data_IF_203544141751
#
_entry.id   IF_203544141751
#
_cell.length_a   1.000
_cell.length_b   1.000
_cell.length_c   1.000
_cell.angle_alpha   90.00
_cell.angle_beta   90.00
_cell.angle_gamma   90.00
#
_symmetry.space_group_name_H-M   'P 1'
#
loop_
_entity.id
_entity.type
_entity.pdbx_description
1 polymer ?
#
# COMPACT_ATOMS: atom_id res chain seq x y z
N UNK A 1 22.00 -9.75 -8.93
CA UNK A 1 20.89 -8.46 -8.82
C UNK A 1 20.37 -9.05 -7.23
N UNK A 2 20.93 -8.30 -6.25
CA UNK A 2 20.73 -8.43 -4.68
C UNK A 2 20.82 -7.65 -4.24
N UNK A 3 21.53 -6.74 -4.00
CA UNK A 3 21.62 -5.23 -3.32
C UNK A 3 20.23 -4.47 -3.32
N UNK A 4 19.38 -4.54 -4.51
CA UNK A 4 18.53 -4.07 -5.24
C UNK A 4 16.98 -4.27 -4.05
N UNK A 5 17.17 -5.64 -3.92
CA UNK A 5 15.92 -6.22 -3.14
C UNK A 5 16.23 -5.76 -1.77
N UNK A 6 17.31 -5.49 -1.34
CA UNK A 6 17.31 -5.66 -0.03
C UNK A 6 17.27 -3.81 0.39
N UNK A 7 17.53 -3.03 -0.60
CA UNK A 7 17.24 -1.72 -0.56
C UNK A 7 16.04 -1.31 -0.57
N UNK A 8 15.18 -1.63 -2.13
CA UNK A 8 13.55 -2.06 -1.94
C UNK A 8 13.21 -2.27 -0.76
N UNK A 9 13.04 -3.21 -0.12
CA UNK A 9 12.59 -4.33 1.09
C UNK A 9 12.64 -3.16 2.06
N UNK A 10 13.38 -2.46 2.59
CA UNK A 10 14.05 -1.57 3.76
C UNK A 10 13.11 -0.37 3.85
N UNK A 11 13.17 -0.14 2.24
CA UNK A 11 12.31 1.72 2.13
C UNK A 11 10.89 1.21 1.99
N UNK A 12 10.21 -0.38 1.49
CA UNK A 12 9.03 -0.54 1.87
C UNK A 12 8.68 -0.57 3.43
N UNK A 13 9.41 -1.04 3.44
CA UNK A 13 9.43 -1.04 5.22
C UNK A 13 9.14 0.18 6.04
N UNK A 14 10.05 0.75 5.86
CA UNK A 14 10.61 2.16 6.27
C UNK A 14 9.20 3.08 5.73
N UNK A 15 8.41 3.11 4.91
CA UNK A 15 7.05 3.84 4.37
C UNK A 15 6.40 3.39 4.92
N UNK A 16 6.08 1.86 5.11
CA UNK A 16 5.45 1.23 6.06
C UNK A 16 5.21 1.70 7.71
N UNK A 17 6.43 2.03 8.21
CA UNK A 17 6.12 2.43 9.36
C UNK A 17 6.05 3.66 9.66
N UNK A 18 6.18 4.68 8.74
CA UNK A 18 6.14 5.83 8.82
C UNK A 18 4.60 6.04 8.72
N UNK A 19 3.73 5.59 7.86
CA UNK A 19 2.25 5.35 7.45
C UNK A 19 1.51 5.12 8.45
N UNK A 20 2.10 3.52 9.36
CA UNK A 20 0.99 3.34 10.54
C UNK A 20 1.44 4.28 11.78
N UNK A 21 2.54 5.48 12.00
CA UNK A 21 2.53 6.18 13.01
C UNK A 21 1.74 7.46 12.55
N UNK A 22 1.75 7.35 11.39
CA UNK A 22 0.33 8.44 10.91
C UNK A 22 -0.89 7.84 11.19
N UNK A 23 -1.44 7.03 10.78
CA UNK A 23 -2.58 6.30 10.96
C UNK A 23 -3.03 5.94 12.19
N UNK A 24 -2.29 5.95 12.72
CA UNK A 24 -2.11 4.98 14.57
C UNK A 24 -2.98 5.88 15.51
N UNK A 25 -2.75 7.06 15.23
CA UNK A 25 -3.69 7.83 16.50
C UNK A 25 -5.30 8.26 15.48
N UNK A 26 -5.31 8.46 14.11
CA UNK A 26 -6.79 8.46 13.81
C UNK A 26 -7.34 7.20 13.80
N UNK A 27 -7.08 6.25 13.66
CA UNK A 27 -7.66 5.11 13.65
C UNK A 27 -8.01 4.75 15.33
N UNK A 28 -6.92 5.17 16.67
CA UNK A 28 -7.35 4.67 17.93
C UNK A 28 -8.52 5.59 18.58
N UNK A 29 -8.40 7.21 17.81
CA UNK A 29 -9.43 7.95 18.21
C UNK A 29 -10.84 7.73 17.75
N UNK A 30 -10.69 7.85 16.35
CA UNK A 30 -12.02 8.04 15.52
C UNK A 30 -12.17 7.04 14.64
N UNK A 31 -11.01 6.10 14.72
CA UNK A 31 -11.43 4.81 13.60
C UNK A 31 -11.69 5.24 12.30
N UNK A 32 -12.08 6.07 11.80
CA UNK A 32 -11.94 7.07 9.99
C UNK A 32 -11.87 5.51 9.38
N UNK A 33 -12.55 5.57 8.20
CA UNK A 33 -12.04 4.86 7.20
C UNK A 33 -11.16 5.19 6.20
N UNK A 34 -10.69 6.27 6.35
CA UNK A 34 -9.57 6.79 5.73
C UNK A 34 -8.14 6.57 6.41
N UNK A 35 -8.38 6.34 8.22
CA UNK A 35 -7.24 6.05 8.49
C UNK A 35 -6.82 4.41 8.21
N UNK A 36 -7.98 3.65 8.40
CA UNK A 36 -8.11 2.52 8.09
C UNK A 36 -7.07 2.19 6.27
N UNK A 37 -7.69 2.67 5.28
CA UNK A 37 -6.96 2.55 4.08
C UNK A 37 -5.67 3.18 4.17
N UNK A 38 -5.26 3.96 5.38
CA UNK A 38 -3.80 4.51 5.02
C UNK A 38 -2.56 3.37 5.90
N UNK A 39 -3.61 2.75 6.93
CA UNK A 39 -2.88 1.58 7.68
C UNK A 39 -2.95 -0.14 6.73
N UNK A 40 -4.04 -0.33 5.75
CA UNK A 40 -4.01 -1.32 4.99
C UNK A 40 -2.56 -0.81 4.00
N UNK A 41 -2.56 0.52 3.54
CA UNK A 41 -1.20 0.21 2.71
C UNK A 41 0.35 0.07 3.31
N UNK A 42 -0.32 0.59 4.71
CA UNK A 42 1.21 0.43 5.20
C UNK A 42 1.10 -0.86 5.17
N UNK A 43 0.53 -1.93 5.69
CA UNK A 43 0.47 -3.28 5.63
C UNK A 43 0.72 -4.30 3.91
N UNK A 44 0.32 -3.51 3.34
CA UNK A 44 0.66 -3.98 1.98
C UNK A 44 2.11 -3.89 1.56
N UNK A 45 2.52 -2.71 2.04
CA UNK A 45 4.04 -2.51 2.03
C UNK A 45 4.85 -2.79 2.79
N UNK A 46 4.45 -3.57 4.05
CA UNK A 46 5.42 -4.24 5.10
C UNK A 46 5.58 -5.58 4.17
N UNK A 47 4.43 -6.09 3.55
CA UNK A 47 4.21 -7.85 3.25
C UNK A 47 5.54 -7.81 2.22
N UNK A 48 5.16 -6.95 1.19
CA UNK A 48 6.41 -6.75 -0.06
C UNK A 48 7.80 -6.19 0.70
N UNK A 49 7.71 -5.98 1.45
CA UNK A 49 9.30 -5.35 2.05
C UNK A 49 10.18 -6.43 2.85
N UNK A 50 9.31 -7.36 3.37
CA UNK A 50 9.39 -8.42 4.32
C UNK A 50 9.68 -9.67 2.99
N UNK A 51 8.87 -9.66 1.89
CA UNK A 51 9.31 -10.72 0.79
C UNK A 51 9.82 -10.24 -0.11
N UNK A 52 11.41 -8.99 0.06
CA UNK A 52 11.74 -8.60 -1.09
C UNK A 52 12.98 -9.02 -0.08
N UNK A 53 12.91 -8.18 1.20
CA UNK A 53 14.10 -9.15 1.92
C UNK A 53 14.58 -10.53 2.07
N UNK A 54 13.40 -11.19 2.29
CA UNK A 54 13.11 -12.73 1.96
C UNK A 54 13.71 -13.40 0.78
N UNK A 55 13.68 -12.35 -0.27
CA UNK A 55 14.66 -12.55 -1.03
C UNK A 55 15.69 -12.71 -1.65
N UNK A 56 16.15 -11.68 -0.60
CA UNK A 56 17.46 -11.40 -0.48
C UNK A 56 18.67 -12.69 -0.03
N UNK A 57 18.10 -12.53 1.79
CA UNK A 57 18.21 -14.29 2.24
C UNK A 57 18.22 -15.75 1.76
N UNK A 58 17.16 -15.80 1.47
CA UNK A 58 17.44 -17.43 0.75
C UNK A 58 17.15 -17.73 -0.69
N UNK A 59 17.08 -16.09 -1.38
CA UNK A 59 17.45 -16.80 -2.91
C UNK A 59 16.18 -16.76 -3.62
N UNK A 60 15.29 -16.85 -3.04
CA UNK A 60 13.39 -16.50 -3.40
C UNK A 60 12.63 -16.53 -2.68
N UNK A 61 11.96 -15.28 -2.91
CA UNK A 61 10.94 -15.11 -2.50
C UNK A 61 9.35 -16.22 -1.53
N UNK A 62 9.31 -15.82 -0.50
CA UNK A 62 7.93 -16.78 -0.43
C UNK A 62 6.78 -16.12 -0.77
N UNK A 63 6.66 -16.69 -1.83
CA UNK A 63 5.25 -16.57 -2.67
C UNK A 63 3.94 -16.00 -2.34
N UNK A 64 3.67 -16.51 -0.69
CA UNK A 64 2.61 -16.33 -0.07
C UNK A 64 2.47 -14.63 0.52
N UNK A 65 3.79 -14.49 1.01
CA UNK A 65 3.65 -12.98 1.59
C UNK A 65 3.88 -11.93 0.20
N UNK A 66 4.46 -11.96 -1.22
CA UNK A 66 3.98 -11.32 -1.79
C UNK A 66 2.70 -11.21 -2.66
N UNK A 67 2.12 -12.25 -3.02
CA UNK A 67 0.54 -12.42 -2.91
C UNK A 67 -0.29 -11.72 -2.23
N UNK A 68 0.13 -11.71 -0.63
CA UNK A 68 -0.99 -10.82 0.03
C UNK A 68 -0.59 -9.33 0.18
N UNK A 69 0.50 -9.22 -0.23
CA UNK A 69 0.93 -7.36 -0.39
C UNK A 69 0.63 -7.24 -1.40
N UNK A 70 0.52 -7.76 -2.81
CA UNK A 70 0.31 -7.89 -3.48
C UNK A 70 -1.51 -7.56 -3.53
N UNK A 71 -2.12 -8.65 -2.69
CA UNK A 71 -3.58 -8.42 -3.15
C UNK A 71 -3.98 -6.98 -1.70
N UNK A 72 -3.80 -7.09 -0.89
CA UNK A 72 -3.30 -5.46 -0.20
C UNK A 72 -3.16 -4.69 -0.81
N UNK A 73 -2.76 -4.25 -2.14
CA UNK A 73 -2.29 -3.10 -2.44
C UNK A 73 -3.07 -2.65 -3.45
N UNK A 74 -3.86 -4.00 -4.65
CA UNK A 74 -5.24 -4.05 -5.27
C UNK A 74 -6.25 -3.34 -4.53
N UNK A 75 -6.31 -3.97 -3.50
CA UNK A 75 -7.47 -3.35 -2.92
C UNK A 75 -7.44 -2.07 -1.99
N UNK A 76 -6.31 -1.40 -2.20
CA UNK A 76 -5.67 0.13 -1.13
C UNK A 76 -6.08 1.02 -2.98
N UNK A 77 -5.40 0.23 -3.70
CA UNK A 77 -5.64 1.26 -5.32
C UNK A 77 -6.68 1.61 -5.59
N UNK A 78 -7.64 0.07 -5.64
CA UNK A 78 -8.53 0.19 -6.58
C UNK A 78 -10.28 1.57 -5.73
N UNK A 79 -9.63 1.33 -4.36
CA UNK A 79 -10.51 2.39 -3.40
C UNK A 79 -9.76 3.78 -3.92
N UNK A 80 -8.62 3.48 -4.21
CA UNK A 80 -8.55 4.98 -3.96
C UNK A 80 -8.69 5.68 -5.45
N UNK A 81 -8.25 4.92 -6.14
CA UNK A 81 -9.39 5.09 -7.64
C UNK A 81 -10.64 5.57 -7.81
N UNK A 82 -11.83 4.78 -6.82
CA UNK A 82 -12.82 5.25 -6.47
C UNK A 82 -12.85 6.57 -5.92
N UNK A 83 -12.27 6.67 -4.75
CA UNK A 83 -11.82 8.04 -3.85
C UNK A 83 -11.98 8.93 -4.75
N UNK A 84 -10.83 9.29 -5.68
CA UNK A 84 -10.60 10.11 -6.45
C UNK A 84 -11.30 10.08 -7.34
N UNK A 85 -12.29 9.54 -8.13
CA UNK A 85 -13.16 9.40 -9.35
C UNK A 85 -14.62 10.20 -8.77
N UNK A 86 -15.00 9.65 -7.53
CA UNK A 86 -15.78 10.82 -6.76
C UNK A 86 -15.95 12.36 -6.80
N UNK A 87 -14.46 12.72 -6.89
CA UNK A 87 -14.19 14.33 -6.65
C UNK A 87 -14.17 14.64 -7.92
N UNK A 88 -13.66 14.27 -8.94
CA UNK A 88 -13.11 14.57 -10.69
C UNK A 88 -14.78 14.97 -10.77
N UNK A 89 -14.73 16.29 -11.18
CA UNK A 89 -16.13 16.98 -12.49
C UNK A 89 -16.07 16.11 -13.06
N UNK A 90 -17.45 16.23 -13.82
CA UNK A 90 -17.51 14.95 -15.47
C UNK A 90 -17.09 15.71 -16.19
N UNK A 91 -16.27 14.98 -17.20
CA UNK A 91 -15.67 15.72 -18.23
C UNK A 91 -16.31 16.86 -19.18
N UNK A 92 -15.41 17.76 -19.18
CA UNK A 92 -16.67 18.41 -20.20
C UNK A 92 -17.59 18.14 -21.61
N UNK A 93 -16.72 17.07 -22.44
CA UNK A 93 -17.68 16.44 -23.08
C UNK A 93 -19.04 16.12 -23.03
N UNK A 94 -19.67 15.67 -21.39
CA UNK A 94 -20.53 15.58 -20.75
C UNK A 94 -21.91 16.72 -21.11
N UNK A 95 -21.30 17.90 -21.49
CA UNK A 95 -22.15 18.71 -22.01
C UNK A 95 -22.53 18.53 -23.33
N UNK A 96 -22.22 17.27 -24.01
CA UNK A 96 -22.91 17.93 -25.73
C UNK A 96 -24.93 17.51 -25.60
N UNK A 97 -25.42 18.51 -26.26
CA UNK A 97 -27.02 18.62 -26.43
C UNK A 97 -27.21 16.73 -26.94
#
# INVERSE_FOLDING_TARGET
MTIVHLLTGLVEIAVAILLWHHAAPALRRIGTWRAWMTWLLGLALALLGVGQIDAWFAGSTVPLLRQLGDVVLLFYAAWRFVHIMRHVPPPHWSETP
#
